data_IF_666740795997
#
_entry.id   IF_666740795997
#
_cell.length_a   1.000
_cell.length_b   1.000
_cell.length_c   1.000
_cell.angle_alpha   90.00
_cell.angle_beta   90.00
_cell.angle_gamma   90.00
#
_symmetry.space_group_name_H-M   'P 1'
#
loop_
_entity.id
_entity.type
_entity.pdbx_description
1 polymer ?
#
# COMPACT_ATOMS: atom_id res chain seq x y z
N UNK A 1 -70.33 40.33 -4.67
CA UNK A 1 -71.16 39.03 -4.52
C UNK A 1 -70.16 38.40 -4.82
N UNK A 2 -70.21 37.07 -4.38
CA UNK A 2 -69.08 35.91 -4.73
C UNK A 2 -70.31 35.43 -5.86
N UNK A 3 -69.72 35.10 -7.00
CA UNK A 3 -70.26 34.65 -7.92
C UNK A 3 -70.55 32.62 -7.54
N UNK A 4 -71.19 32.13 -8.18
CA UNK A 4 -71.51 30.95 -7.86
C UNK A 4 -70.50 30.04 -8.17
N UNK A 5 -69.52 30.11 -9.26
CA UNK A 5 -68.29 29.44 -9.48
C UNK A 5 -67.17 29.95 -8.68
N UNK A 6 -67.37 31.23 -7.77
CA UNK A 6 -66.10 31.24 -6.38
C UNK A 6 -66.49 29.99 -5.64
N UNK A 7 -67.73 30.44 -5.01
CA UNK A 7 -68.20 29.29 -4.31
C UNK A 7 -67.96 28.23 -3.66
N UNK A 8 -68.19 27.58 -5.44
CA UNK A 8 -67.64 26.47 -5.58
C UNK A 8 -66.23 25.97 -5.40
N UNK A 9 -65.60 26.93 -6.15
CA UNK A 9 -64.36 26.96 -5.64
C UNK A 9 -63.83 26.58 -4.05
N UNK A 10 -64.28 27.81 -3.79
CA UNK A 10 -63.92 27.60 -1.90
C UNK A 10 -64.73 26.81 -1.20
N UNK A 11 -65.54 25.72 -1.31
CA UNK A 11 -65.98 24.94 -1.03
C UNK A 11 -65.51 23.36 -1.32
N UNK A 12 -64.62 23.51 -2.73
CA UNK A 12 -64.16 22.67 -2.91
C UNK A 12 -62.51 22.62 -2.00
N UNK A 13 -62.19 23.70 -1.88
CA UNK A 13 -60.84 23.93 -1.14
C UNK A 13 -61.01 23.83 0.21
N UNK A 14 -61.84 24.08 0.77
CA UNK A 14 -62.07 23.95 2.32
C UNK A 14 -62.61 22.13 2.52
N UNK A 15 -63.13 21.33 1.87
CA UNK A 15 -63.28 19.63 1.91
C UNK A 15 -61.56 19.40 1.11
N UNK A 16 -60.85 19.87 0.59
CA UNK A 16 -59.32 19.42 0.33
C UNK A 16 -58.29 19.86 2.00
N UNK A 17 -58.74 21.13 2.76
CA UNK A 17 -58.43 20.96 3.84
C UNK A 17 -58.55 20.09 4.68
N UNK A 18 -60.20 20.19 4.96
CA UNK A 18 -60.28 18.69 6.01
C UNK A 18 -60.06 17.40 5.67
N UNK A 19 -59.55 17.02 4.44
CA UNK A 19 -59.16 15.61 4.46
C UNK A 19 -57.79 15.82 4.60
N UNK A 20 -56.67 16.77 4.11
CA UNK A 20 -55.25 17.13 4.31
C UNK A 20 -55.49 16.69 6.23
N UNK A 21 -56.35 17.35 6.92
CA UNK A 21 -55.84 17.41 8.34
C UNK A 21 -56.46 16.34 8.80
N UNK A 22 -57.30 15.69 8.35
CA UNK A 22 -57.65 14.60 9.15
C UNK A 22 -56.54 13.48 8.77
N UNK A 23 -55.75 13.49 7.56
CA UNK A 23 -54.99 12.65 6.89
C UNK A 23 -53.67 12.71 7.95
N UNK A 24 -53.49 13.83 7.85
CA UNK A 24 -52.29 14.44 9.09
C UNK A 24 -52.53 13.88 10.78
N UNK A 25 -53.76 14.15 11.47
CA UNK A 25 -54.42 13.80 12.63
C UNK A 25 -53.86 12.64 12.09
N UNK A 26 -54.16 11.26 11.85
CA UNK A 26 -54.50 9.97 11.78
C UNK A 26 -52.80 9.46 11.57
N UNK A 27 -51.50 9.96 11.07
CA UNK A 27 -50.15 10.14 11.24
C UNK A 27 -49.69 10.36 12.45
N UNK A 28 -50.45 11.03 13.19
CA UNK A 28 -50.34 11.28 14.46
C UNK A 28 -50.17 11.00 15.29
N UNK A 29 -51.84 10.17 15.56
CA UNK A 29 -52.48 9.56 16.58
C UNK A 29 -51.82 7.79 16.68
N UNK A 30 -51.38 7.70 14.90
CA UNK A 30 -51.56 6.34 14.56
C UNK A 30 -49.60 5.79 14.24
N UNK A 31 -49.13 5.09 15.30
CA UNK A 31 -47.73 5.32 15.45
C UNK A 31 -47.15 4.10 13.94
N UNK A 32 -48.14 2.96 13.94
CA UNK A 32 -48.25 2.21 12.20
C UNK A 32 -48.35 2.99 11.00
N UNK A 33 -49.11 3.85 11.05
CA UNK A 33 -49.24 4.52 9.95
C UNK A 33 -48.01 5.95 9.86
N UNK A 34 -47.48 6.42 10.39
CA UNK A 34 -46.13 6.82 10.68
C UNK A 34 -45.38 6.36 9.68
N UNK A 35 -44.92 4.56 10.25
CA UNK A 35 -43.97 4.22 9.98
C UNK A 35 -44.04 3.83 8.17
N UNK A 36 -45.16 3.94 8.36
CA UNK A 36 -45.30 3.66 6.89
C UNK A 36 -45.20 4.99 5.76
N UNK A 37 -45.65 5.42 6.41
CA UNK A 37 -45.55 7.13 5.34
C UNK A 37 -43.79 6.97 5.17
N UNK A 38 -43.39 6.56 6.72
CA UNK A 38 -41.59 6.88 6.24
C UNK A 38 -41.22 5.83 5.80
N UNK A 39 -41.67 4.55 5.55
CA UNK A 39 -41.20 3.56 4.38
C UNK A 39 -41.70 3.71 2.97
N UNK A 40 -42.25 4.41 2.72
CA UNK A 40 -43.06 4.66 1.52
C UNK A 40 -41.88 5.91 0.94
N UNK A 41 -41.84 6.96 1.60
CA UNK A 41 -40.68 7.66 1.43
C UNK A 41 -39.85 7.53 1.11
N UNK A 42 -38.90 6.91 2.13
CA UNK A 42 -37.50 5.68 1.71
C UNK A 42 -37.57 5.08 0.64
N UNK A 43 -38.58 4.35 0.39
CA UNK A 43 -38.83 3.75 -0.92
C UNK A 43 -38.46 4.47 -2.24
N UNK A 44 -39.38 5.67 -2.12
CA UNK A 44 -39.11 6.52 -3.59
C UNK A 44 -37.96 7.27 -3.25
N UNK A 45 -37.53 7.47 -2.24
CA UNK A 45 -36.01 8.07 -2.17
C UNK A 45 -34.88 7.13 -2.86
N UNK A 46 -35.33 5.83 -2.59
CA UNK A 46 -34.19 4.44 -3.15
C UNK A 46 -34.44 4.37 -4.85
N UNK A 47 -35.92 4.79 -5.11
CA UNK A 47 -35.83 4.31 -6.41
C UNK A 47 -35.39 6.06 -7.52
N UNK A 48 -35.67 6.44 -6.68
CA UNK A 48 -34.89 8.10 -7.22
C UNK A 48 -33.49 8.26 -7.22
N UNK A 49 -33.17 7.74 -6.57
CA UNK A 49 -31.48 8.50 -5.95
C UNK A 49 -30.31 6.75 -5.83
N UNK A 50 -31.19 5.83 -5.86
CA UNK A 50 -30.52 4.30 -5.47
C UNK A 50 -29.45 4.09 -6.99
N UNK A 51 -28.32 4.72 -6.96
CA UNK A 51 -27.64 3.64 -7.49
C UNK A 51 -27.00 2.46 -7.30
N UNK A 52 -26.81 1.68 -8.81
CA UNK A 52 -25.71 0.18 -8.38
C UNK A 52 -24.69 0.53 -7.91
N UNK A 53 -24.52 -0.42 -6.71
CA UNK A 53 -22.96 -0.42 -5.96
C UNK A 53 -21.68 -0.49 -6.71
N UNK A 54 -21.20 0.75 -6.49
CA UNK A 54 -19.70 0.48 -7.18
C UNK A 54 -18.49 -0.49 -7.15
N UNK A 55 -18.49 -0.81 -5.48
CA UNK A 55 -17.45 -1.58 -4.98
C UNK A 55 -18.02 -3.23 -5.11
N UNK A 56 -17.19 -3.98 -5.51
CA UNK A 56 -17.65 -5.28 -5.45
C UNK A 56 -17.58 -5.53 -3.85
N UNK A 57 -18.56 -6.48 -3.26
CA UNK A 57 -19.10 -7.46 -2.19
C UNK A 57 -18.01 -8.72 -2.25
N UNK A 58 -16.67 -9.25 -2.25
CA UNK A 58 -16.34 -10.31 -2.33
C UNK A 58 -16.65 -11.13 -0.97
N UNK A 59 -16.52 -12.68 -0.77
CA UNK A 59 -17.28 -13.34 -0.01
C UNK A 59 -15.81 -13.68 0.94
N UNK A 60 -14.06 -13.57 0.35
CA UNK A 60 -13.04 -13.76 1.23
C UNK A 60 -12.65 -12.78 0.80
N UNK A 61 -11.47 -11.78 1.75
CA UNK A 61 -10.54 -11.11 1.93
C UNK A 61 -9.16 -11.85 1.77
N UNK A 62 -8.24 -12.00 0.22
CA UNK A 62 -7.50 -13.08 0.03
C UNK A 62 -6.14 -11.84 1.20
N UNK A 63 -5.52 -12.46 2.32
CA UNK A 63 -4.73 -11.25 2.59
C UNK A 63 -4.02 -10.61 1.83
N UNK A 64 -4.17 -9.60 1.59
CA UNK A 64 -2.99 -8.64 0.94
C UNK A 64 -1.80 -8.57 1.30
N UNK A 65 -0.95 -9.33 0.64
CA UNK A 65 0.62 -8.92 1.32
C UNK A 65 0.70 -7.67 0.45
N UNK A 66 1.94 -7.62 1.50
CA UNK A 66 2.58 -5.97 1.53
C UNK A 66 3.08 -5.99 0.04
N UNK A 67 3.61 -7.13 -0.44
CA UNK A 67 4.35 -7.49 -1.54
C UNK A 67 3.26 -7.23 -2.89
N UNK A 68 2.03 -7.25 -2.94
CA UNK A 68 0.88 -7.48 -3.78
C UNK A 68 0.95 -5.67 -4.32
N UNK A 69 1.43 -4.45 -3.36
CA UNK A 69 1.01 -3.25 -3.36
C UNK A 69 2.21 -2.42 -3.94
N UNK A 70 3.17 -3.45 -3.90
CA UNK A 70 4.77 -2.99 -4.35
C UNK A 70 5.28 -3.15 -5.85
N UNK A 71 4.84 -2.77 -6.81
CA UNK A 71 5.31 -2.35 -8.26
C UNK A 71 6.62 -3.32 -8.56
N UNK A 72 6.95 -4.50 -8.88
CA UNK A 72 8.00 -5.32 -9.21
C UNK A 72 8.68 -4.28 -10.09
N UNK A 73 10.07 -3.81 -9.84
CA UNK A 73 10.75 -3.52 -10.23
C UNK A 73 12.19 -3.55 -10.09
N UNK A 74 12.84 -3.80 -11.21
CA UNK A 74 14.41 -3.63 -10.48
C UNK A 74 15.39 -2.90 -10.34
N UNK A 75 15.92 -3.13 -9.47
CA UNK A 75 16.59 -1.95 -8.43
C UNK A 75 17.88 -2.22 -8.44
N UNK A 76 18.98 -1.36 -7.93
CA UNK A 76 20.64 -1.35 -7.65
C UNK A 76 20.29 -1.30 -6.10
N UNK A 77 20.97 -2.50 -5.44
CA UNK A 77 21.04 -2.15 -3.82
C UNK A 77 22.71 -2.01 -4.28
N UNK A 78 22.67 -0.78 -2.82
CA UNK A 78 24.21 -0.78 -2.65
C UNK A 78 24.79 -1.25 -1.31
N UNK A 79 25.48 -1.71 -0.95
CA UNK A 79 25.98 -1.93 0.83
C UNK A 79 27.65 -1.33 0.67
N UNK A 80 28.11 0.01 1.66
CA UNK A 80 28.95 0.68 2.17
C UNK A 80 29.42 0.01 3.13
N UNK A 81 31.28 -0.13 2.73
CA UNK A 81 32.23 -1.11 3.95
C UNK A 81 31.81 -0.41 5.55
N UNK A 82 31.17 0.45 5.51
CA UNK A 82 30.28 1.43 7.00
C UNK A 82 29.37 0.76 7.10
N UNK A 83 28.66 -0.13 6.11
CA UNK A 83 27.42 -1.23 6.54
C UNK A 83 26.67 0.02 6.06
N UNK A 84 26.15 0.98 5.58
CA UNK A 84 24.99 2.00 4.45
C UNK A 84 24.49 1.02 3.63
N UNK A 85 23.33 0.87 3.94
CA UNK A 85 22.72 0.53 2.38
C UNK A 85 21.41 1.26 1.78
N UNK A 86 21.20 1.88 0.87
CA UNK A 86 20.31 1.65 0.11
C UNK A 86 19.64 1.32 -1.22
N UNK A 87 18.38 0.93 -2.02
CA UNK A 87 18.18 1.02 -3.34
C UNK A 87 18.52 2.00 -3.92
N UNK A 88 18.55 1.99 -5.57
CA UNK A 88 17.92 3.09 -6.29
C UNK A 88 17.61 2.63 -7.68
N UNK A 89 16.56 2.90 -8.56
CA UNK A 89 15.96 2.61 -9.55
C UNK A 89 17.17 1.88 -10.97
N UNK A 90 16.60 1.07 -10.92
CA UNK A 90 18.03 0.95 -12.00
C UNK A 90 17.92 1.42 -13.22
N UNK A 91 16.91 2.26 -13.79
CA UNK A 91 17.15 3.34 -14.84
C UNK A 91 17.62 4.72 -13.87
N UNK A 92 18.09 4.78 -13.09
CA UNK A 92 18.84 6.01 -12.90
C UNK A 92 20.54 5.59 -13.30
N UNK A 93 20.84 4.32 -13.98
CA UNK A 93 21.50 4.12 -14.08
C UNK A 93 21.29 4.73 -15.83
N UNK A 94 22.26 5.23 -16.56
CA UNK A 94 22.49 5.17 -18.19
C UNK A 94 23.37 4.80 -18.68
N UNK A 95 23.52 3.92 -19.63
CA UNK A 95 24.84 3.48 -20.43
C UNK A 95 25.62 4.35 -20.89
N UNK A 96 26.93 4.85 -20.60
CA UNK A 96 27.34 5.69 -21.15
C UNK A 96 28.20 5.24 -22.06
N UNK A 97 28.33 6.33 -23.42
CA UNK A 97 29.14 6.40 -24.38
C UNK A 97 31.30 6.77 -23.94
N UNK A 98 31.59 6.31 -24.65
CA UNK A 98 33.21 6.54 -24.50
C UNK A 98 33.37 8.51 -24.74
N UNK A 99 33.78 8.71 -23.26
CA UNK A 99 34.31 9.83 -22.86
C UNK A 99 33.23 10.76 -22.12
N UNK A 100 32.26 10.20 -21.69
CA UNK A 100 31.71 10.65 -20.95
C UNK A 100 32.28 10.76 -19.30
N UNK A 101 31.71 11.56 -18.41
CA UNK A 101 32.29 12.03 -17.01
C UNK A 101 30.77 10.61 -16.44
N UNK A 102 31.98 9.97 -15.60
CA UNK A 102 31.60 8.74 -14.27
C UNK A 102 30.73 9.43 -13.53
N UNK A 103 29.48 8.57 -13.40
CA UNK A 103 28.55 9.21 -12.63
C UNK A 103 28.81 8.54 -10.86
N UNK A 104 28.57 9.26 -9.94
CA UNK A 104 29.19 8.95 -8.47
C UNK A 104 27.74 8.24 -8.00
N UNK A 105 27.70 6.51 -7.70
CA UNK A 105 26.46 5.78 -7.51
C UNK A 105 26.29 6.48 -5.73
N UNK A 106 27.27 6.90 -5.01
CA UNK A 106 27.05 7.36 -3.63
C UNK A 106 27.71 8.32 -3.10
N UNK A 107 26.79 8.95 -2.28
CA UNK A 107 28.34 9.82 -1.72
C UNK A 107 28.76 8.68 -0.32
N UNK A 108 29.72 8.63 -0.48
CA UNK A 108 30.01 8.44 0.93
C UNK A 108 31.01 9.17 2.09
N UNK A 109 31.68 8.69 2.93
CA UNK A 109 32.39 9.54 3.60
C UNK A 109 33.67 9.76 3.61
N UNK A 110 35.01 10.55 3.89
CA UNK A 110 36.11 10.42 2.85
C UNK A 110 36.68 9.11 3.70
N UNK A 111 36.29 7.62 4.07
CA UNK A 111 36.91 6.54 4.53
C UNK A 111 36.60 5.53 4.05
N UNK A 112 35.12 6.20 3.38
CA UNK A 112 33.85 4.87 3.19
C UNK A 112 33.51 4.57 1.67
N UNK A 113 33.40 3.49 1.29
CA UNK A 113 33.11 2.89 -0.22
C UNK A 113 32.30 1.98 -0.27
N UNK A 114 31.80 2.05 -1.47
CA UNK A 114 30.86 0.96 -2.04
C UNK A 114 31.77 -0.78 -2.17
N UNK A 115 31.46 -1.14 -0.79
CA UNK A 115 32.09 -2.74 -1.03
C UNK A 115 31.21 -3.69 -1.91
N UNK A 116 30.15 -3.76 -1.65
CA UNK A 116 28.85 -4.32 -2.88
C UNK A 116 27.73 -3.56 -3.28
N UNK A 117 27.59 -4.33 -4.91
CA UNK A 117 26.44 -4.23 -5.61
C UNK A 117 25.96 -5.29 -5.85
N UNK A 118 24.40 -5.28 -6.37
CA UNK A 118 23.66 -5.95 -6.45
C UNK A 118 22.55 -5.20 -7.36
N UNK A 119 22.42 -6.08 -9.09
CA UNK A 119 21.04 -5.67 -9.68
C UNK A 119 19.90 -6.76 -9.02
N UNK A 120 18.76 -6.48 -8.61
CA UNK A 120 17.41 -7.46 -7.77
C UNK A 120 15.99 -6.55 -8.19
N UNK A 121 15.37 -7.27 -8.38
CA UNK A 121 14.13 -6.59 -8.00
C UNK A 121 13.34 -6.38 -6.34
N UNK A 122 12.64 -5.76 -6.58
CA UNK A 122 11.98 -4.83 -5.10
C UNK A 122 11.29 -5.85 -4.18
N UNK A 123 11.12 -7.29 -4.96
CA UNK A 123 10.47 -8.39 -4.17
C UNK A 123 11.31 -9.38 -3.84
N UNK A 124 12.71 -9.20 -4.17
CA UNK A 124 13.54 -10.03 -3.78
C UNK A 124 13.84 -10.25 -2.34
N UNK A 125 14.37 -11.29 -2.07
CA UNK A 125 14.97 -10.96 -0.73
C UNK A 125 17.07 -10.99 -0.77
N UNK A 126 17.36 -10.66 0.44
CA UNK A 126 18.63 -10.64 0.77
C UNK A 126 18.87 -11.30 1.86
N UNK A 127 19.05 -12.24 1.53
CA UNK A 127 20.24 -13.12 2.87
C UNK A 127 21.38 -13.04 2.81
N UNK A 128 21.08 -12.23 4.27
CA UNK A 128 22.66 -11.51 4.62
C UNK A 128 23.23 -12.68 6.00
N UNK A 129 24.54 -12.87 5.53
CA UNK A 129 25.06 -13.64 6.76
C UNK A 129 25.74 -12.57 7.32
N UNK A 130 25.95 -12.69 8.88
CA UNK A 130 26.89 -12.12 9.74
C UNK A 130 28.32 -12.86 10.12
N UNK A 131 29.23 -12.64 10.71
CA UNK A 131 30.40 -12.87 11.04
C UNK A 131 30.25 -13.62 12.54
N UNK A 132 29.54 -13.86 13.15
CA UNK A 132 28.88 -14.95 14.12
C UNK A 132 28.20 -16.05 13.30
N UNK A 133 27.85 -15.78 12.09
CA UNK A 133 27.38 -17.19 11.21
C UNK A 133 25.71 -16.66 11.69
N UNK A 134 25.32 -15.84 12.02
CA UNK A 134 23.70 -15.73 11.63
C UNK A 134 23.09 -15.55 10.64
N UNK A 135 21.99 -15.26 9.85
CA UNK A 135 21.31 -15.38 9.23
C UNK A 135 20.43 -14.85 8.79
N UNK A 136 19.91 -13.16 7.78
CA UNK A 136 18.83 -12.81 8.30
C UNK A 136 18.36 -12.51 7.00
N UNK A 137 16.79 -12.44 6.58
CA UNK A 137 16.40 -12.02 5.63
C UNK A 137 16.26 -10.39 5.47
N UNK A 138 16.21 -10.12 4.93
CA UNK A 138 16.09 -8.53 4.42
C UNK A 138 15.82 -8.52 3.01
N UNK A 139 14.10 -7.97 3.03
CA UNK A 139 13.42 -7.79 1.69
C UNK A 139 13.65 -6.50 1.02
N UNK A 140 13.86 -6.39 0.12
CA UNK A 140 14.56 -5.81 -0.99
C UNK A 140 13.62 -4.21 -0.95
N UNK A 141 12.29 -4.45 -0.83
CA UNK A 141 11.71 -3.34 -1.02
C UNK A 141 11.59 -2.46 0.65
N UNK A 142 12.29 -3.33 1.48
CA UNK A 142 12.04 -2.32 3.26
C UNK A 142 13.45 -1.43 3.10
N UNK A 143 14.23 -1.90 2.27
CA UNK A 143 15.62 -0.55 1.92
C UNK A 143 15.35 0.57 1.68
N UNK A 144 16.01 1.85 2.13
CA UNK A 144 15.44 2.96 1.63
C UNK A 144 15.98 3.18 0.45
N UNK A 145 15.06 4.01 -0.75
CA UNK A 145 14.88 4.31 -1.82
C UNK A 145 15.72 6.02 -1.49
N UNK A 146 16.72 6.03 -2.03
CA UNK A 146 17.63 7.27 -2.09
C UNK A 146 18.50 7.40 -2.94
N UNK A 147 18.38 8.30 -3.91
CA UNK A 147 19.11 9.09 -4.82
C UNK A 147 20.35 8.88 -4.99
N UNK A 148 21.63 8.92 -6.40
CA UNK A 148 23.04 8.60 -6.40
C UNK A 148 23.71 9.89 -4.74
N UNK A 149 23.38 11.37 -4.83
CA UNK A 149 23.95 12.02 -3.47
C UNK A 149 23.88 11.62 -2.16
N UNK A 150 22.61 10.38 -2.23
CA UNK A 150 22.42 10.19 -0.63
C UNK A 150 23.34 8.77 -0.13
N UNK A 151 23.52 8.48 1.37
CA UNK A 151 24.74 7.55 2.05
C UNK A 151 23.85 6.84 1.81
N UNK A 152 22.76 6.29 2.22
CA UNK A 152 21.46 5.54 2.49
C UNK A 152 21.58 5.36 4.20
N UNK A 153 21.44 4.48 4.73
CA UNK A 153 20.99 3.89 6.28
C UNK A 153 21.63 2.32 6.09
N UNK A 154 21.86 2.97 7.98
CA UNK A 154 22.62 1.78 8.50
C UNK A 154 21.97 0.31 8.51
N UNK A 155 22.58 -0.32 8.40
CA UNK A 155 21.79 -1.97 8.05
C UNK A 155 21.34 -2.41 9.47
N UNK A 156 21.98 -2.07 10.61
CA UNK A 156 21.41 -2.10 11.76
C UNK A 156 20.28 -1.96 12.36
N UNK A 157 19.51 -1.21 11.27
CA UNK A 157 18.18 -0.63 11.00
C UNK A 157 17.06 -1.91 10.67
N UNK A 158 17.49 -2.64 10.09
CA UNK A 158 16.84 -3.92 9.25
C UNK A 158 17.03 -5.07 10.26
N UNK A 159 18.46 -5.49 11.18
CA UNK A 159 18.92 -6.47 11.25
C UNK A 159 19.19 -6.20 12.13
N UNK A 160 19.36 -7.19 13.55
CA UNK A 160 19.67 -6.92 15.01
C UNK A 160 20.86 -7.25 14.87
N UNK A 161 22.00 -6.91 14.45
CA UNK A 161 23.36 -7.34 15.08
C UNK A 161 23.82 -6.89 16.24
N UNK A 162 24.89 -8.02 17.05
CA UNK A 162 25.46 -7.75 18.22
C UNK A 162 26.39 -7.28 17.95
N UNK A 163 26.83 -6.43 19.28
CA UNK A 163 28.51 -5.49 19.18
C UNK A 163 29.32 -6.24 18.70
N UNK A 164 30.24 -5.66 17.71
CA UNK A 164 31.42 -6.15 16.80
C UNK A 164 30.89 -7.23 15.64
N UNK A 165 29.60 -7.24 15.69
CA UNK A 165 28.97 -8.10 14.65
C UNK A 165 29.10 -7.62 13.24
N UNK A 166 29.43 -8.21 11.96
CA UNK A 166 29.54 -7.25 10.98
C UNK A 166 28.65 -8.12 9.95
N UNK A 167 28.43 -7.57 8.56
CA UNK A 167 27.87 -8.45 7.40
C UNK A 167 29.27 -8.82 6.75
N UNK A 168 28.99 -10.13 6.55
CA UNK A 168 29.88 -10.73 5.66
C UNK A 168 30.27 -10.85 4.29
N UNK A 169 28.85 -11.23 3.88
CA UNK A 169 27.93 -12.08 2.53
C UNK A 169 26.76 -11.85 2.48
N UNK A 170 26.23 -11.19 1.26
CA UNK A 170 24.94 -10.85 0.97
C UNK A 170 24.60 -12.08 0.01
N UNK A 171 23.59 -12.72 -0.25
CA UNK A 171 22.96 -13.54 -1.46
C UNK A 171 21.42 -13.07 -1.52
N UNK A 172 21.14 -12.24 -2.58
CA UNK A 172 20.20 -11.98 -3.41
C UNK A 172 19.25 -13.18 -4.13
N UNK A 173 18.25 -13.72 -2.93
CA UNK A 173 17.48 -14.94 -3.48
C UNK A 173 15.27 -13.91 -4.26
N UNK A 174 15.37 -14.73 -5.36
CA UNK A 174 13.97 -14.49 -6.00
C UNK A 174 12.83 -15.46 -5.55
N UNK A 175 13.87 -16.46 -5.45
CA UNK A 175 12.32 -17.53 -5.20
C UNK A 175 13.75 -18.92 -4.78
N UNK A 176 12.25 -19.23 -4.00
CA UNK A 176 13.23 -20.89 -3.06
C UNK A 176 12.96 -21.75 -3.80
N UNK A 177 13.87 -22.16 -4.59
CA UNK A 177 13.38 -23.37 -5.66
C UNK A 177 13.94 -25.05 -4.71
N UNK A 178 13.16 -26.20 -4.78
CA UNK A 178 13.20 -27.12 -4.58
C UNK A 178 14.69 -27.85 -4.66
N UNK A 179 15.76 -28.12 -4.47
CA UNK A 179 17.12 -28.97 -5.23
C UNK A 179 17.76 -27.77 -5.23
N UNK A 180 17.60 -26.44 -4.75
CA UNK A 180 18.73 -25.59 -4.51
C UNK A 180 19.49 -25.45 -3.17
N UNK A 181 20.45 -25.47 -2.81
CA UNK A 181 20.86 -25.49 -1.78
C UNK A 181 22.73 -24.04 -1.83
N UNK A 182 22.28 -23.26 -0.67
CA UNK A 182 23.48 -22.49 0.12
C UNK A 182 24.62 -23.59 0.21
N UNK A 183 25.59 -23.45 -0.38
CA UNK A 183 27.00 -23.65 0.23
C UNK A 183 28.14 -22.94 1.00
N UNK A 184 28.76 -23.24 1.97
CA UNK A 184 29.30 -22.55 2.75
C UNK A 184 30.78 -22.80 2.80
N UNK A 185 31.75 -21.94 2.50
CA UNK A 185 33.05 -22.18 3.29
C UNK A 185 34.04 -21.36 4.14
N UNK A 186 34.32 -21.76 5.06
CA UNK A 186 34.62 -21.14 5.84
C UNK A 186 36.32 -20.67 5.47
N UNK A 187 36.65 -19.53 6.34
CA UNK A 187 38.09 -19.35 6.50
C UNK A 187 38.76 -20.38 7.61
N UNK A 188 38.74 -21.02 8.03
CA UNK A 188 38.69 -22.30 8.79
C UNK A 188 38.49 -23.82 8.12
N UNK A 189 38.55 -23.74 7.18
CA UNK A 189 38.31 -24.93 5.86
C UNK A 189 36.88 -25.58 6.55
N UNK A 190 36.11 -24.66 7.32
CA UNK A 190 34.72 -25.75 7.72
C UNK A 190 33.97 -25.20 6.45
N UNK A 191 33.24 -26.67 5.67
CA UNK A 191 32.88 -26.92 5.13
C UNK A 191 31.08 -27.01 5.14
N UNK A 192 29.61 -26.58 4.75
CA UNK A 192 28.69 -26.95 4.65
C UNK A 192 27.66 -27.15 3.77
#
# INVERSE_FOLDING_TARGET
RLTGLEQDKLTDEYRQLLEAIRALIEILEHPGVLMQVIRTELENLREEFGDARRSEIRASEEDLDILDLIAPEDVVVTLSHAGYAKRQPATAYRAQKRGGKGRNAAATKDEDFIDQLWLVNTHDTLLTFTSSGRVFWLPVHQLPDAGPPARGRPIVNWIALEEGEKVQAVLPVREYEEGKYVFFATRNGTVK
#
